data_IF_797055612464
#
_entry.id   IF_797055612464
#
_cell.length_a   1.000
_cell.length_b   1.000
_cell.length_c   1.000
_cell.angle_alpha   90.00
_cell.angle_beta   90.00
_cell.angle_gamma   90.00
#
_symmetry.space_group_name_H-M   'P 1'
#
loop_
_entity.id
_entity.type
_entity.pdbx_description
1 polymer ?
#
# COMPACT_ATOMS: atom_id res chain seq x y z
N UNK A 1 -6.06 -17.43 3.46
CA UNK A 1 -5.60 -16.75 4.20
C UNK A 1 -5.65 -15.38 3.48
N UNK A 2 -6.41 -14.35 3.74
CA UNK A 2 -5.84 -13.41 3.05
C UNK A 2 -5.53 -11.87 3.84
N UNK A 3 -5.15 -11.24 3.31
CA UNK A 3 -4.93 -9.72 3.40
C UNK A 3 -6.03 -8.79 4.00
N UNK A 4 -5.90 -8.66 5.09
CA UNK A 4 -7.07 -7.70 5.57
C UNK A 4 -7.61 -6.19 4.79
N UNK A 5 -6.31 -6.01 3.76
CA UNK A 5 -6.40 -4.97 2.95
C UNK A 5 -6.49 -5.20 1.57
N UNK A 6 -5.90 -5.97 0.84
CA UNK A 6 -6.12 -6.45 -0.34
C UNK A 6 -6.74 -7.78 -1.19
N UNK A 7 -7.13 -8.39 0.17
CA UNK A 7 -7.60 -9.43 -0.13
C UNK A 7 -7.31 -10.34 -0.92
N UNK A 8 -5.61 -10.39 -1.26
CA UNK A 8 -4.62 -11.26 -1.87
C UNK A 8 -4.34 -12.20 -1.12
N UNK A 9 -4.06 -13.57 -1.41
CA UNK A 9 -3.63 -14.45 -0.27
C UNK A 9 -1.93 -14.38 0.40
N UNK A 10 -2.15 -15.10 1.65
CA UNK A 10 -0.73 -15.30 1.94
C UNK A 10 0.10 -16.44 1.65
N UNK A 11 1.22 -16.11 1.21
CA UNK A 11 1.75 -17.88 1.20
C UNK A 11 2.93 -18.13 2.14
N UNK A 12 3.04 -19.75 2.50
CA UNK A 12 3.75 -20.13 3.36
C UNK A 12 4.94 -19.82 3.38
N UNK A 13 5.70 -19.34 4.49
CA UNK A 13 6.78 -18.93 4.74
C UNK A 13 8.14 -20.18 4.84
N UNK A 14 8.96 -20.42 4.48
CA UNK A 14 9.96 -21.51 4.53
C UNK A 14 10.03 -22.01 6.15
N UNK A 15 9.50 -21.46 7.23
CA UNK A 15 9.22 -21.52 8.72
C UNK A 15 8.18 -22.11 8.70
N UNK A 16 7.68 -22.32 7.69
CA UNK A 16 6.06 -23.57 8.20
C UNK A 16 6.59 -24.95 7.79
N UNK A 17 6.57 -25.69 9.28
CA UNK A 17 7.01 -26.89 9.39
C UNK A 17 6.11 -27.38 8.20
N UNK A 18 5.15 -27.64 8.48
CA UNK A 18 3.93 -28.54 7.72
C UNK A 18 2.92 -27.91 6.72
N UNK A 19 3.36 -26.84 5.90
CA UNK A 19 2.33 -26.26 5.14
C UNK A 19 1.42 -27.23 4.50
N UNK A 20 0.20 -26.94 4.47
CA UNK A 20 -1.06 -27.20 3.73
C UNK A 20 -0.78 -27.26 2.05
N UNK A 21 -0.87 -28.06 1.81
CA UNK A 21 -0.83 -28.00 -0.03
C UNK A 21 -1.48 -27.04 -0.93
N UNK A 22 -3.16 -26.79 -0.02
CA UNK A 22 -3.93 -26.14 -1.07
C UNK A 22 -3.31 -24.59 -0.68
N UNK A 23 -2.43 -24.19 0.38
CA UNK A 23 -2.21 -23.34 0.56
C UNK A 23 -1.01 -22.42 -0.50
N UNK A 24 -0.18 -23.63 -0.97
CA UNK A 24 1.50 -23.09 -1.94
C UNK A 24 0.33 -22.90 -3.36
N UNK A 25 0.99 -21.91 -4.04
CA UNK A 25 1.30 -21.71 -5.62
C UNK A 25 1.70 -22.92 -5.91
N UNK A 26 0.98 -22.67 -7.86
CA UNK A 26 1.71 -23.86 -8.00
C UNK A 26 3.02 -23.04 -8.17
N UNK A 27 3.91 -24.01 -9.22
CA UNK A 27 5.54 -24.12 -9.10
C UNK A 27 5.56 -23.10 -10.14
N UNK A 28 6.86 -22.38 -9.66
CA UNK A 28 7.29 -20.90 -10.38
C UNK A 28 5.79 -19.72 -11.31
N UNK A 29 4.90 -19.89 -10.47
CA UNK A 29 4.01 -19.15 -10.35
C UNK A 29 4.18 -17.60 -10.05
N UNK A 30 5.74 -17.63 -9.03
CA UNK A 30 5.42 -16.36 -8.53
C UNK A 30 7.35 -16.16 -8.73
N UNK A 31 7.93 -15.05 -8.79
CA UNK A 31 9.07 -14.81 -8.68
C UNK A 31 9.46 -14.54 -7.37
N UNK A 32 10.90 -14.79 -6.72
CA UNK A 32 11.11 -14.76 -5.48
C UNK A 32 10.28 -13.74 -4.73
N UNK A 33 10.66 -12.82 -5.35
CA UNK A 33 10.41 -10.98 -5.09
C UNK A 33 8.87 -11.09 -4.69
N UNK A 34 8.30 -11.66 -5.28
CA UNK A 34 6.49 -11.71 -4.85
C UNK A 34 6.25 -12.33 -4.10
N UNK A 35 6.84 -13.35 -3.67
CA UNK A 35 6.59 -14.50 -2.69
C UNK A 35 7.36 -14.11 -1.73
N UNK A 36 8.45 -13.25 -1.26
CA UNK A 36 8.79 -12.72 -0.42
C UNK A 36 7.52 -11.92 0.25
N UNK A 37 6.82 -11.18 -0.67
CA UNK A 37 6.23 -10.02 -0.66
C UNK A 37 4.69 -10.40 0.25
N UNK A 38 4.15 -11.95 -0.30
CA UNK A 38 3.56 -12.06 -0.34
C UNK A 38 3.05 -13.00 0.97
N UNK A 39 4.23 -14.17 1.17
CA UNK A 39 4.52 -14.05 2.89
C UNK A 39 5.20 -13.21 4.15
N UNK A 40 5.33 -11.97 3.66
CA UNK A 40 5.44 -11.13 5.09
C UNK A 40 3.79 -10.65 4.59
N UNK A 41 3.97 -10.15 6.04
CA UNK A 41 2.30 -9.60 6.88
C UNK A 41 3.31 -8.53 8.05
N UNK A 42 2.64 -7.93 8.61
CA UNK A 42 2.01 -6.75 9.57
C UNK A 42 0.56 -7.03 10.08
N UNK A 43 0.84 -7.40 11.59
CA UNK A 43 -0.22 -7.46 12.36
C UNK A 43 -0.42 -6.89 13.51
N UNK A 44 -1.68 -6.29 13.47
CA UNK A 44 -1.55 -4.92 14.80
C UNK A 44 -3.04 -5.46 15.62
N UNK A 45 -2.87 -4.76 16.51
CA UNK A 45 -4.35 -4.94 17.17
C UNK A 45 -3.66 -4.97 19.20
N UNK A 46 -5.15 -4.70 19.86
CA UNK A 46 -4.45 -4.73 21.49
C UNK A 46 -4.66 -6.48 21.98
N UNK A 47 -4.17 -6.96 20.90
CA UNK A 47 -3.60 -8.55 21.24
C UNK A 47 -2.78 -9.19 20.72
N UNK A 48 -1.38 -8.15 20.12
CA UNK A 48 -0.48 -8.45 19.31
C UNK A 48 0.29 -7.56 20.20
N UNK A 49 1.32 -8.41 20.58
CA UNK A 49 2.45 -7.86 21.68
C UNK A 49 3.63 -6.86 21.09
N UNK A 50 3.21 -5.45 21.59
CA UNK A 50 4.11 -4.36 20.81
C UNK A 50 2.46 -3.56 19.56
N UNK A 51 1.63 -4.10 19.65
CA UNK A 51 0.27 -3.45 19.30
C UNK A 51 0.86 -3.73 18.09
N UNK A 52 1.60 -3.50 17.21
CA UNK A 52 2.25 -3.09 15.63
C UNK A 52 3.51 -4.26 15.50
N UNK A 53 3.41 -5.42 14.91
CA UNK A 53 4.71 -6.25 14.48
C UNK A 53 4.25 -6.87 13.14
N UNK A 54 5.76 -7.12 12.52
CA UNK A 54 5.86 -7.22 11.43
C UNK A 54 5.51 -9.59 11.97
N UNK A 55 5.13 -10.20 10.81
CA UNK A 55 4.93 -11.30 11.23
C UNK A 55 5.23 -12.24 9.11
N UNK A 56 5.33 -13.48 9.25
CA UNK A 56 5.68 -14.61 8.41
C UNK A 56 4.29 -15.40 7.89
N UNK A 57 3.92 -15.47 7.10
CA UNK A 57 2.49 -16.93 7.67
C UNK A 57 2.97 -18.33 7.83
N UNK A 58 2.76 -18.80 8.40
CA UNK A 58 3.38 -20.71 8.71
C UNK A 58 2.73 -21.07 8.56
N UNK A 59 1.54 -21.31 7.94
CA UNK A 59 0.17 -22.75 7.48
C UNK A 59 0.31 -23.86 8.62
N UNK A 60 -0.80 -24.27 8.79
CA UNK A 60 -1.78 -23.37 9.06
C UNK A 60 -2.55 -22.60 9.98
N UNK A 61 -3.60 -21.70 9.02
CA UNK A 61 -3.52 -20.36 9.96
C UNK A 61 -3.11 -20.00 11.40
N UNK A 62 -1.86 -19.54 11.11
CA UNK A 62 -0.71 -19.14 11.71
C UNK A 62 -0.12 -18.04 10.97
N UNK A 63 0.64 -17.14 11.85
CA UNK A 63 1.27 -16.39 11.95
C UNK A 63 2.44 -16.16 12.84
N UNK A 64 3.44 -16.67 12.28
CA UNK A 64 4.61 -16.45 13.25
C UNK A 64 6.00 -15.09 13.13
N UNK A 65 6.51 -14.89 14.10
CA UNK A 65 7.23 -13.51 13.97
C UNK A 65 8.58 -14.04 15.10
N UNK A 66 9.89 -13.93 14.68
CA UNK A 66 11.00 -14.11 15.59
C UNK A 66 12.15 -13.24 15.60
N UNK A 67 11.46 -12.12 16.54
CA UNK A 67 11.97 -10.65 17.06
C UNK A 67 13.03 -11.00 18.28
N UNK A 68 13.86 -11.43 18.80
CA UNK A 68 14.64 -11.71 19.72
C UNK A 68 14.53 -10.23 20.72
N UNK A 69 14.07 -10.88 21.74
CA UNK A 69 14.12 -12.13 22.86
C UNK A 69 12.47 -12.79 22.39
N UNK A 70 11.93 -12.14 21.48
CA UNK A 70 10.42 -12.94 21.88
C UNK A 70 10.06 -13.43 20.12
N UNK A 71 9.96 -15.04 20.33
CA UNK A 71 9.23 -15.54 19.27
C UNK A 71 7.85 -15.65 19.31
N UNK A 72 6.64 -14.61 18.74
CA UNK A 72 5.23 -14.42 18.68
C UNK A 72 5.20 -15.06 17.51
N UNK A 73 3.69 -15.96 18.08
CA UNK A 73 3.07 -17.14 17.20
C UNK A 73 1.40 -16.66 17.60
N UNK A 74 0.70 -16.68 16.64
CA UNK A 74 -0.83 -16.52 16.73
C UNK A 74 -1.21 -16.66 15.71
N UNK A 75 -2.40 -17.52 16.16
CA UNK A 75 -3.40 -17.98 15.24
C UNK A 75 -4.40 -17.39 14.75
N UNK A 76 -4.29 -16.71 13.62
CA UNK A 76 -5.19 -16.31 12.62
C UNK A 76 -6.26 -16.20 12.67
N UNK A 77 -7.18 -16.87 12.67
CA UNK A 77 -9.02 -17.13 13.37
C UNK A 77 -9.20 -18.03 14.05
N UNK A 78 -9.99 -17.86 14.85
CA UNK A 78 -10.55 -18.16 15.86
C UNK A 78 -12.18 -18.13 16.15
N UNK A 79 -12.54 -19.21 16.83
CA UNK A 79 -14.17 -18.73 17.42
C UNK A 79 -14.67 -17.13 17.06
N UNK A 80 -15.23 -16.36 16.69
CA UNK A 80 -15.82 -14.70 16.65
C UNK A 80 -14.27 -13.85 17.09
N UNK A 81 -13.41 -14.17 16.13
CA UNK A 81 -11.78 -13.21 16.08
C UNK A 81 -10.93 -13.46 15.04
N UNK A 82 -10.75 -12.36 14.79
CA UNK A 82 -9.75 -12.64 13.51
C UNK A 82 -8.59 -11.96 13.78
N UNK A 83 -7.35 -11.80 13.85
CA UNK A 83 -6.43 -11.00 13.65
C UNK A 83 -6.48 -10.16 12.38
N UNK A 84 -6.06 -8.86 12.38
CA UNK A 84 -6.02 -7.69 11.31
C UNK A 84 -4.85 -8.25 11.07
N UNK A 85 -4.34 -8.66 9.70
CA UNK A 85 -3.12 -8.87 8.83
C UNK A 85 -2.98 -8.40 7.68
N UNK A 86 -2.00 -7.73 7.21
CA UNK A 86 -1.52 -6.99 6.11
C UNK A 86 -0.63 -7.03 5.34
N UNK A 87 -0.08 -7.39 3.84
CA UNK A 87 0.82 -7.24 3.53
C UNK A 87 1.49 -6.21 3.70
N UNK A 88 3.25 -5.99 3.72
CA UNK A 88 3.68 -5.16 4.53
C UNK A 88 3.61 -3.68 4.10
N UNK A 89 3.21 -3.70 2.32
CA UNK A 89 2.76 -2.25 1.52
C UNK A 89 1.34 -1.89 1.77
N UNK A 90 0.62 -3.13 1.62
CA UNK A 90 -0.67 -2.58 2.38
C UNK A 90 -0.87 -2.01 3.72
N UNK A 91 -0.09 -2.84 4.80
CA UNK A 91 0.21 -1.85 6.12
C UNK A 91 0.82 -0.58 6.39
N UNK A 92 1.76 -0.19 5.46
CA UNK A 92 2.21 1.18 5.16
C UNK A 92 1.12 2.22 4.59
N UNK A 93 0.68 2.01 3.40
CA UNK A 93 -0.47 2.26 2.97
C UNK A 93 -2.02 2.41 4.25
N UNK A 94 -2.17 1.79 4.48
CA UNK A 94 -3.18 2.02 5.62
C UNK A 94 -2.67 2.98 6.68
N UNK A 95 -1.25 2.68 7.31
CA UNK A 95 -0.57 3.40 7.89
C UNK A 95 -1.00 5.06 7.64
N UNK A 96 -0.50 5.10 6.17
CA UNK A 96 -0.72 6.63 5.91
C UNK A 96 -2.06 6.91 5.61
N UNK A 97 -2.83 6.62 5.27
CA UNK A 97 -4.47 6.74 4.87
C UNK A 97 -5.03 6.72 6.65
N UNK A 98 -4.49 6.63 7.67
CA UNK A 98 -4.68 6.86 9.13
C UNK A 98 -3.98 7.58 9.47
N UNK A 99 -3.24 8.59 9.08
CA UNK A 99 -2.30 9.40 9.42
C UNK A 99 -0.96 9.03 10.68
N UNK A 100 -0.67 7.47 10.56
CA UNK A 100 -0.26 7.18 11.43
C UNK A 100 1.15 6.07 11.13
N UNK A 101 1.92 6.54 10.42
CA UNK A 101 3.44 5.91 9.75
C UNK A 101 4.00 6.34 10.58
N UNK A 102 4.07 7.05 12.08
CA UNK A 102 5.18 7.00 12.84
C UNK A 102 5.02 5.44 13.66
N UNK A 103 6.01 5.49 14.07
CA UNK A 103 6.62 3.88 14.87
C UNK A 103 6.47 4.22 16.43
N UNK A 104 5.70 5.23 17.07
CA UNK A 104 5.25 5.62 18.59
C UNK A 104 3.92 4.97 18.60
N UNK A 105 3.70 5.21 20.06
CA UNK A 105 2.85 4.67 21.12
C UNK A 105 1.26 5.36 20.08
N UNK A 106 1.34 6.64 20.19
CA UNK A 106 -0.39 7.04 19.89
C UNK A 106 -0.58 6.26 18.33
N UNK A 107 0.46 6.21 17.41
CA UNK A 107 0.62 5.65 16.08
C UNK A 107 -0.37 4.33 16.07
N UNK A 108 0.80 3.40 17.27
CA UNK A 108 0.02 2.09 17.20
C UNK A 108 -1.16 1.52 17.94
N UNK A 109 -1.31 2.57 18.97
CA UNK A 109 -2.87 2.58 19.58
C UNK A 109 -3.72 2.98 18.59
N UNK A 110 -3.78 4.13 17.97
CA UNK A 110 -4.90 4.19 17.36
C UNK A 110 -5.04 3.11 16.00
N UNK A 111 -4.08 2.44 15.44
CA UNK A 111 -3.84 1.58 14.63
C UNK A 111 -4.88 -0.14 15.25
N UNK A 112 -4.58 0.49 16.68
CA UNK A 112 -5.30 -1.30 17.62
C UNK A 112 -6.80 -0.72 17.68
N UNK A 113 -7.31 0.42 17.68
CA UNK A 113 -8.60 0.91 17.52
C UNK A 113 -9.20 -0.03 16.70
N UNK A 114 -8.72 -0.26 15.34
CA UNK A 114 -9.58 -0.77 14.20
C UNK A 114 -10.01 -2.05 14.42
N UNK A 115 -9.77 -3.06 15.14
CA UNK A 115 -10.06 -4.22 15.84
C UNK A 115 -11.73 -3.89 16.58
N UNK A 116 -11.49 -3.16 17.35
CA UNK A 116 -12.40 -2.64 17.87
C UNK A 116 -13.71 -1.42 17.41
N UNK A 117 -13.46 -1.05 16.80
CA UNK A 117 -14.03 -0.11 16.24
C UNK A 117 -14.84 -0.28 14.66
N UNK A 118 -14.31 -1.44 13.76
CA UNK A 118 -14.74 -1.64 12.96
C UNK A 118 -15.29 -3.23 13.33
N UNK A 119 -14.98 -3.41 14.40
CA UNK A 119 -15.57 -4.96 14.88
C UNK A 119 -14.26 -6.09 13.94
N UNK A 120 -15.35 -7.36 14.59
CA UNK A 120 -14.40 -8.49 14.02
C UNK A 120 -14.61 -8.48 12.67
N UNK A 121 -13.48 -9.06 12.23
CA UNK A 121 -13.40 -8.93 10.71
C UNK A 121 -14.24 -10.60 10.04
N UNK A 122 -14.05 -10.30 8.86
CA UNK A 122 -15.31 -11.60 8.21
C UNK A 122 -14.67 -12.99 8.93
N UNK A 123 -15.90 -13.52 8.89
CA UNK A 123 -15.84 -15.03 9.04
C UNK A 123 -15.56 -15.86 7.91
N UNK A 124 -15.30 -17.18 7.77
CA UNK A 124 -15.41 -18.22 6.93
C UNK A 124 -15.05 -17.49 5.56
N UNK A 125 -16.04 -17.46 4.88
CA UNK A 125 -15.69 -17.24 3.23
C UNK A 125 -14.91 -15.53 3.10
N UNK A 126 -14.92 -15.04 4.42
CA UNK A 126 -14.90 -13.45 4.36
C UNK A 126 -14.42 -13.45 5.08
N UNK A 127 -13.23 -14.94 5.70
CA UNK A 127 -11.81 -14.48 6.76
C UNK A 127 -11.14 -13.16 6.15
N UNK A 128 -10.70 -11.96 7.32
CA UNK A 128 -9.79 -11.16 7.37
C UNK A 128 -10.35 -9.95 6.51
N UNK A 129 -11.88 -9.94 5.93
CA UNK A 129 -12.04 -8.49 5.49
C UNK A 129 -12.48 -7.41 6.68
N UNK A 130 -12.26 -6.44 6.41
CA UNK A 130 -12.38 -5.33 7.28
C UNK A 130 -13.95 -4.86 6.75
N UNK A 131 -14.63 -5.27 7.90
CA UNK A 131 -16.36 -5.08 8.00
C UNK A 131 -16.35 -3.73 8.14
N UNK A 132 -17.19 -3.53 6.32
CA UNK A 132 -18.16 -2.61 5.96
C UNK A 132 -17.64 -2.15 4.89
N UNK A 133 -16.04 -2.19 4.64
CA UNK A 133 -15.64 -1.89 3.25
C UNK A 133 -16.23 -2.39 1.97
N UNK A 134 -16.40 -2.04 1.48
CA UNK A 134 -17.20 -2.25 -0.20
C UNK A 134 -16.15 -2.82 -1.13
N UNK A 135 -14.96 -3.85 -1.14
CA UNK A 135 -13.45 -3.73 -2.03
C UNK A 135 -14.02 -4.06 -3.23
N UNK A 136 -15.22 -4.22 -4.04
CA UNK A 136 -16.01 -4.62 -5.02
C UNK A 136 -16.03 -3.46 -5.64
N UNK A 137 -16.58 -2.43 -4.99
CA UNK A 137 -17.32 -0.94 -6.02
C UNK A 137 -16.01 0.26 -5.67
N UNK A 138 -14.51 -0.17 -5.05
CA UNK A 138 -13.79 0.85 -4.37
C UNK A 138 -12.36 0.86 -5.76
N UNK A 139 -12.07 1.97 -6.11
CA UNK A 139 -10.95 2.51 -7.11
C UNK A 139 -10.97 1.21 -8.24
N UNK A 140 -10.26 0.64 -8.80
CA UNK A 140 -10.10 -0.40 -10.01
C UNK A 140 -11.49 -1.01 -10.00
N UNK A 141 -11.98 -1.34 -8.85
CA UNK A 141 -13.76 -2.21 -8.79
C UNK A 141 -12.86 -3.32 -8.83
N UNK A 142 -12.03 -4.07 -8.55
CA UNK A 142 -11.60 -5.59 -8.15
C UNK A 142 -11.99 -6.55 -7.60
N UNK A 143 -12.50 -7.46 -8.02
CA UNK A 143 -13.13 -8.57 -7.13
C UNK A 143 -13.13 -9.54 -7.07
N UNK A 144 -11.56 -10.28 -5.70
CA UNK A 144 -11.24 -11.13 -5.84
C UNK A 144 -12.14 -12.36 -5.40
N UNK A 145 -13.11 -12.35 -4.54
CA UNK A 145 -13.41 -13.65 -3.77
C UNK A 145 -14.39 -14.70 -4.79
N UNK A 146 -14.31 -14.19 -6.10
CA UNK A 146 -14.53 -15.53 -6.95
C UNK A 146 -13.45 -16.62 -7.02
N UNK A 147 -12.26 -16.20 -6.41
CA UNK A 147 -11.09 -16.92 -6.35
C UNK A 147 -11.01 -17.46 -5.35
N UNK A 148 -11.59 -16.89 -3.78
CA UNK A 148 -11.56 -17.94 -2.59
C UNK A 148 -12.23 -19.13 -2.53
N UNK A 149 -11.94 -20.05 -2.40
CA UNK A 149 -12.47 -21.40 -1.78
C UNK A 149 -12.79 -21.56 -0.18
N UNK A 150 -13.75 -21.85 0.29
CA UNK A 150 -13.88 -22.11 1.42
C UNK A 150 -13.42 -23.57 2.29
N UNK A 151 -13.09 -23.46 3.12
CA UNK A 151 -12.30 -24.74 4.00
C UNK A 151 -12.94 -25.28 4.78
N UNK A 152 -12.87 -26.36 5.31
CA UNK A 152 -14.45 -27.26 5.92
C UNK A 152 -13.53 -26.49 7.66
N UNK A 153 -13.03 -25.51 8.18
CA UNK A 153 -12.33 -25.33 9.49
C UNK A 153 -11.81 -23.75 9.07
N UNK A 154 -11.56 -23.28 10.21
CA UNK A 154 -11.12 -22.09 9.96
C UNK A 154 -9.14 -21.97 9.75
N UNK A 155 -8.91 -21.09 9.26
CA UNK A 155 -7.77 -20.97 8.54
C UNK A 155 -7.51 -21.92 7.42
N UNK A 156 -8.44 -22.60 6.81
CA UNK A 156 -8.83 -23.43 5.71
C UNK A 156 -9.18 -23.25 4.75
N UNK A 157 -9.34 -21.81 4.22
CA UNK A 157 -9.63 -21.30 2.67
C UNK A 157 -8.42 -21.15 2.17
N UNK A 158 -8.39 -21.76 1.07
CA UNK A 158 -7.31 -21.68 -0.02
C UNK A 158 -7.94 -20.36 -1.26
N UNK A 159 -6.72 -20.28 -1.80
CA UNK A 159 -7.33 -18.93 -2.94
C UNK A 159 -6.92 -19.87 -4.47
N UNK A 160 -7.74 -20.00 -5.29
CA UNK A 160 -7.60 -20.41 -6.66
C UNK A 160 -6.99 -20.19 -7.56
N UNK A 161 -5.26 -20.38 -7.52
CA UNK A 161 -4.58 -19.38 -8.14
C UNK A 161 -4.44 -20.40 -9.42
N UNK A 162 -5.02 -21.08 -10.16
CA UNK A 162 -5.59 -21.74 -11.45
C UNK A 162 -6.66 -21.07 -12.05
N UNK A 163 -7.58 -21.16 -11.29
CA UNK A 163 -8.64 -20.09 -12.07
C UNK A 163 -7.80 -18.58 -11.81
N UNK A 164 -7.53 -18.08 -11.00
CA UNK A 164 -7.21 -17.20 -11.27
C UNK A 164 -6.04 -16.88 -12.25
N UNK A 165 -5.25 -17.38 -12.44
CA UNK A 165 -4.17 -17.71 -13.82
C UNK A 165 -5.10 -17.32 -15.13
N UNK A 166 -6.01 -18.26 -15.22
CA UNK A 166 -7.04 -17.43 -16.11
C UNK A 166 -7.98 -16.25 -16.69
N UNK A 167 -7.84 -15.26 -15.42
CA UNK A 167 -8.61 -14.50 -14.99
C UNK A 167 -7.61 -12.88 -16.04
N UNK A 168 -8.25 -12.08 -15.86
CA UNK A 168 -7.43 -10.72 -16.48
C UNK A 168 -6.76 -9.99 -15.44
N UNK A 169 -7.08 -10.69 -14.40
CA UNK A 169 -6.33 -10.23 -13.03
C UNK A 169 -4.74 -10.16 -13.02
N UNK A 170 -4.49 -11.84 -13.61
CA UNK A 170 -3.37 -12.27 -13.24
C UNK A 170 -2.05 -11.44 -14.15
N UNK A 171 -2.52 -10.41 -14.97
CA UNK A 171 -1.56 -9.99 -15.45
C UNK A 171 -0.92 -9.35 -14.91
N UNK A 172 -1.13 -8.26 -13.60
CA UNK A 172 -1.06 -7.60 -13.13
C UNK A 172 -1.07 -7.68 -11.36
N UNK A 173 -1.94 -7.92 -10.83
CA UNK A 173 -2.30 -7.80 -9.70
C UNK A 173 -1.61 -8.44 -8.20
N UNK A 174 -0.93 -9.46 -8.76
CA UNK A 174 0.45 -10.09 -8.17
C UNK A 174 1.71 -9.23 -8.57
N UNK A 175 2.22 -8.13 -9.06
CA UNK A 175 2.84 -7.01 -8.86
C UNK A 175 3.18 -6.86 -7.76
N UNK A 176 4.45 -6.45 -7.48
CA UNK A 176 4.94 -6.11 -6.17
C UNK A 176 4.26 -4.00 -6.42
N UNK A 177 4.09 -3.74 -5.07
CA UNK A 177 3.02 -1.93 -5.13
C UNK A 177 4.51 -1.21 -4.49
N UNK A 178 6.05 -2.14 -3.83
CA UNK A 178 6.56 -1.24 -3.18
C UNK A 178 7.61 -0.64 -4.54
N UNK A 179 7.78 -0.67 -5.59
CA UNK A 179 8.35 -0.64 -6.33
C UNK A 179 8.19 0.85 -7.29
N UNK A 180 8.78 1.56 -7.13
CA UNK A 180 8.58 3.62 -7.25
C UNK A 180 9.02 3.41 -8.44
N UNK A 181 8.53 4.13 -9.88
CA UNK A 181 9.51 4.84 -10.47
C UNK A 181 10.36 6.00 -10.47
N UNK A 182 11.32 5.64 -10.95
CA UNK A 182 12.61 6.18 -11.22
C UNK A 182 12.62 7.50 -11.10
N UNK A 183 12.81 8.01 -10.30
CA UNK A 183 13.11 9.46 -10.48
C UNK A 183 13.71 10.43 -11.14
N UNK A 184 13.76 11.31 -11.50
CA UNK A 184 15.05 12.14 -12.59
C UNK A 184 14.99 13.37 -11.85
N UNK A 185 16.20 13.90 -11.24
CA UNK A 185 16.14 15.37 -10.63
C UNK A 185 16.13 16.58 -11.38
N UNK A 186 16.47 16.51 -12.97
CA UNK A 186 16.18 17.02 -13.87
C UNK A 186 15.98 16.59 -15.10
N UNK A 187 15.33 17.27 -16.19
CA UNK A 187 14.58 16.84 -17.44
C UNK A 187 15.21 16.77 -18.37
N UNK A 188 16.39 15.53 -18.59
CA UNK A 188 17.21 15.16 -19.21
C UNK A 188 17.20 15.78 -21.26
N UNK A 189 18.01 16.31 -21.55
CA UNK A 189 18.05 16.53 -23.20
C UNK A 189 17.41 15.85 -23.76
N UNK A 190 17.81 14.00 -23.70
CA UNK A 190 16.82 13.32 -25.19
C UNK A 190 15.44 13.73 -25.19
N UNK A 191 14.53 13.97 -23.82
CA UNK A 191 13.41 14.80 -23.83
C UNK A 191 12.98 15.60 -24.09
N UNK A 192 14.01 16.60 -24.14
CA UNK A 192 13.48 17.55 -24.52
C UNK A 192 14.16 17.77 -26.57
N UNK A 193 15.02 17.13 -26.90
CA UNK A 193 15.59 17.43 -28.06
C UNK A 193 14.71 16.65 -28.96
N UNK A 194 13.85 16.00 -28.68
CA UNK A 194 12.32 15.36 -29.69
C UNK A 194 11.43 16.16 -29.87
N UNK A 195 11.14 17.26 -28.71
CA UNK A 195 10.83 18.72 -28.93
C UNK A 195 11.05 19.49 -29.44
N UNK A 196 10.70 20.98 -30.25
CA UNK A 196 11.39 21.88 -30.33
C UNK A 196 11.03 22.56 -29.43
N UNK A 197 12.07 23.85 -29.08
CA UNK A 197 11.77 24.63 -28.22
C UNK A 197 10.55 25.49 -28.70
N UNK A 198 9.52 25.71 -27.41
CA UNK A 198 7.89 26.02 -27.31
C UNK A 198 8.16 27.72 -28.00
N UNK A 199 8.76 27.89 -28.03
CA UNK A 199 8.94 29.43 -28.53
C UNK A 199 9.24 29.41 -30.38
N UNK A 200 9.84 28.11 -30.38
CA UNK A 200 10.19 27.76 -32.35
C UNK A 200 8.62 26.93 -33.02
N UNK A 201 7.48 26.82 -31.78
CA UNK A 201 6.25 25.89 -32.07
C UNK A 201 5.54 26.98 -32.77
N UNK A 202 4.84 26.84 -33.59
CA UNK A 202 4.08 28.16 -34.09
C UNK A 202 2.92 27.86 -33.45
N UNK A 203 1.95 28.65 -32.31
CA UNK A 203 0.80 28.61 -32.32
C UNK A 203 -0.15 28.10 -33.07
N UNK A 204 -1.00 27.52 -33.28
CA UNK A 204 -1.58 26.92 -34.44
C UNK A 204 -2.70 27.44 -34.21
N UNK A 205 -3.92 27.40 -35.13
CA UNK A 205 -4.97 27.97 -35.21
C UNK A 205 -6.09 27.46 -34.19
N UNK A 206 -5.87 26.76 -33.86
CA UNK A 206 -7.02 26.06 -32.55
C UNK A 206 -6.91 27.10 -31.36
N UNK A 207 -8.20 27.59 -30.81
CA UNK A 207 -8.74 28.09 -30.00
C UNK A 207 -8.02 27.77 -28.53
N UNK A 208 -7.24 27.01 -28.09
CA UNK A 208 -6.29 26.50 -26.81
C UNK A 208 -5.04 27.15 -27.22
N UNK A 209 -4.05 26.42 -28.04
CA UNK A 209 -2.98 27.04 -28.46
C UNK A 209 -2.46 28.35 -28.60
N UNK A 210 -3.35 29.26 -29.00
CA UNK A 210 -3.25 30.29 -29.17
C UNK A 210 -3.95 31.24 -28.29
N UNK A 211 -3.63 31.02 -27.11
CA UNK A 211 -4.24 31.09 -25.48
C UNK A 211 -2.70 31.83 -24.91
N UNK A 212 -2.61 32.94 -24.13
CA UNK A 212 -1.76 33.34 -23.51
C UNK A 212 -1.31 32.44 -22.32
N UNK A 213 0.23 32.25 -22.63
CA UNK A 213 0.62 31.40 -21.17
C UNK A 213 0.30 31.26 -20.00
N UNK A 214 -0.15 32.33 -18.81
CA UNK A 214 -0.81 32.58 -17.84
C UNK A 214 -2.06 32.03 -18.06
N UNK A 215 -2.93 32.29 -19.06
CA UNK A 215 -3.93 31.70 -19.20
C UNK A 215 -4.17 30.07 -19.22
N UNK A 216 -2.97 29.47 -20.26
CA UNK A 216 -2.89 27.99 -20.01
C UNK A 216 -2.47 28.05 -18.50
N UNK A 217 -1.48 28.37 -17.93
CA UNK A 217 -0.95 27.71 -16.30
C UNK A 217 -2.11 27.89 -15.69
N UNK A 218 -3.73 28.87 -15.88
CA UNK A 218 -4.48 28.98 -14.72
C UNK A 218 -5.34 27.34 -15.56
N UNK A 219 -5.69 27.03 -16.69
CA UNK A 219 -6.26 25.72 -17.35
C UNK A 219 -5.01 24.68 -16.33
N UNK A 220 -4.13 24.79 -16.38
CA UNK A 220 -3.60 23.50 -16.13
C UNK A 220 -3.59 23.09 -14.63
N UNK A 221 -3.34 24.47 -13.62
CA UNK A 221 -3.57 24.55 -12.31
C UNK A 221 -5.10 23.31 -11.62
N UNK A 222 -6.03 23.73 -12.82
CA UNK A 222 -7.34 22.97 -12.50
C UNK A 222 -7.75 21.53 -12.75
N UNK A 223 -6.51 21.23 -13.77
CA UNK A 223 -6.49 19.92 -14.02
C UNK A 223 -6.60 19.14 -12.92
N UNK A 224 -7.32 17.68 -13.11
CA UNK A 224 -6.70 16.58 -12.55
C UNK A 224 -5.44 15.87 -13.01
N UNK A 225 -4.99 14.53 -12.34
CA UNK A 225 -3.71 14.27 -12.89
C UNK A 225 -4.00 13.59 -14.41
N UNK A 226 -5.12 12.57 -14.60
CA UNK A 226 -5.44 11.92 -15.90
C UNK A 226 -5.74 13.03 -16.83
N UNK A 227 -6.66 14.43 -16.50
CA UNK A 227 -6.51 15.35 -17.30
C UNK A 227 -5.49 16.16 -17.99
N UNK A 228 -4.45 16.41 -16.59
CA UNK A 228 -3.59 17.40 -16.98
C UNK A 228 -2.30 16.36 -18.03
N UNK A 229 -2.55 14.81 -17.75
CA UNK A 229 -1.36 13.87 -18.83
C UNK A 229 -2.27 13.63 -20.00
N UNK A 230 -3.41 14.00 -20.27
CA UNK A 230 -4.20 13.98 -21.44
C UNK A 230 -3.61 15.23 -22.33
N UNK A 231 -4.05 16.29 -22.17
CA UNK A 231 -4.04 18.16 -22.43
C UNK A 231 -2.40 17.61 -22.64
N UNK A 232 -1.80 17.78 -21.93
CA UNK A 232 0.01 17.90 -22.77
C UNK A 232 0.61 17.10 -23.09
N UNK A 233 -0.82 15.64 -23.63
CA UNK A 233 -0.41 14.65 -24.37
C UNK A 233 -0.98 15.01 -26.25
N UNK A 234 -1.44 16.13 -25.72
CA UNK A 234 -2.47 16.07 -27.45
C UNK A 234 -1.60 17.11 -28.33
N UNK A 235 -0.49 17.59 -28.29
CA UNK A 235 -0.14 18.32 -29.29
C UNK A 235 1.52 18.36 -28.70
N UNK A 236 2.80 18.21 -29.63
CA UNK A 236 3.65 19.03 -29.36
C UNK A 236 3.79 20.45 -28.36
N UNK A 237 2.88 21.58 -28.79
CA UNK A 237 3.40 22.57 -28.11
C UNK A 237 3.18 22.59 -26.63
N UNK A 238 1.71 21.83 -25.89
CA UNK A 238 2.05 21.63 -24.84
C UNK A 238 2.71 20.87 -24.07
N UNK A 239 3.15 20.03 -24.75
CA UNK A 239 4.21 18.89 -24.46
C UNK A 239 5.32 19.52 -24.13
N UNK A 240 5.63 20.60 -24.71
CA UNK A 240 7.38 21.43 -24.51
C UNK A 240 6.96 22.14 -23.09
N UNK A 241 5.82 22.59 -23.31
CA UNK A 241 5.59 23.62 -21.69
C UNK A 241 5.62 22.79 -20.59
N UNK A 242 4.91 21.15 -21.04
CA UNK A 242 4.90 20.41 -20.13
C UNK A 242 6.41 19.92 -19.13
N UNK A 243 7.08 19.79 -20.16
CA UNK A 243 8.29 19.09 -20.04
C UNK A 243 9.41 20.68 -19.59
N UNK A 244 8.74 21.74 -19.62
CA UNK A 244 9.31 23.24 -18.83
C UNK A 244 8.53 23.87 -17.99
N UNK A 245 7.84 24.67 -18.59
CA UNK A 245 6.86 25.47 -18.00
C UNK A 245 6.12 24.93 -16.83
N UNK A 246 5.53 24.02 -17.27
CA UNK A 246 4.06 23.08 -16.32
C UNK A 246 5.26 22.19 -15.56
N UNK A 247 6.02 22.07 -15.46
CA UNK A 247 6.81 21.63 -13.76
C UNK A 247 5.88 21.62 -12.59
N UNK A 248 6.13 22.28 -12.22
CA UNK A 248 5.67 22.80 -11.56
C UNK A 248 4.12 22.03 -10.44
N UNK A 249 3.28 22.03 -12.03
CA UNK A 249 1.96 21.65 -11.81
C UNK A 249 1.91 20.25 -11.49
N UNK A 250 2.73 19.57 -12.45
CA UNK A 250 3.04 17.59 -12.77
C UNK A 250 3.65 17.79 -11.60
N UNK A 251 4.56 18.65 -10.78
CA UNK A 251 4.99 18.37 -8.93
C UNK A 251 3.78 18.15 -8.17
N UNK A 252 3.03 19.01 -8.04
CA UNK A 252 1.42 19.11 -7.28
C UNK A 252 0.58 18.08 -7.64
N UNK A 253 0.55 17.52 -8.48
CA UNK A 253 -0.19 16.76 -9.22
C UNK A 253 0.00 15.53 -8.55
N UNK A 254 1.60 14.95 -8.54
CA UNK A 254 1.98 13.57 -7.97
C UNK A 254 2.58 13.85 -6.54
N UNK A 255 2.67 14.86 -5.53
CA UNK A 255 2.42 15.21 -4.53
C UNK A 255 0.58 14.65 -3.72
N UNK A 256 -0.08 15.54 -4.71
CA UNK A 256 -1.54 14.84 -4.38
C UNK A 256 -1.77 13.65 -4.74
N UNK A 257 -1.09 13.11 -5.04
CA UNK A 257 -1.43 11.26 -5.50
C UNK A 257 -0.12 10.96 -4.15
N UNK A 258 -1.14 11.28 -2.87
CA UNK A 258 -0.21 10.37 -1.95
C UNK A 258 0.18 8.73 -1.74
N UNK A 259 -0.24 8.01 -2.59
CA UNK A 259 -0.05 6.25 -3.28
C UNK A 259 1.31 6.55 -4.10
N UNK A 260 1.39 7.75 -5.09
CA UNK A 260 2.46 7.85 -5.75
C UNK A 260 4.19 7.91 -5.42
N UNK A 261 3.92 8.68 -3.81
CA UNK A 261 4.94 8.73 -3.03
C UNK A 261 5.15 7.50 -2.21
N UNK A 262 6.77 7.43 -2.07
CA UNK A 262 7.02 6.56 -1.30
C UNK A 262 6.49 6.66 0.30
N UNK A 263 6.43 5.60 0.82
CA UNK A 263 5.65 5.73 2.68
C UNK A 263 7.11 5.88 3.61
N UNK A 264 7.11 6.58 4.67
CA UNK A 264 8.26 6.79 5.46
C UNK A 264 8.98 5.29 5.87
N UNK A 265 8.20 4.28 5.84
CA UNK A 265 9.13 3.34 6.05
C UNK A 265 9.63 2.72 4.56
N UNK A 266 8.95 3.13 3.76
CA UNK A 266 10.12 3.31 2.30
C UNK A 266 11.36 4.04 1.85
N UNK A 267 10.96 5.14 2.30
CA UNK A 267 12.12 6.23 2.54
C UNK A 267 13.43 5.71 3.49
N UNK A 268 13.40 5.48 4.36
CA UNK A 268 14.27 4.75 5.55
C UNK A 268 14.64 3.84 5.14
N UNK A 269 14.49 3.50 3.92
CA UNK A 269 15.20 1.63 3.20
C UNK A 269 15.96 2.31 2.06
N UNK A 270 15.28 3.62 1.58
CA UNK A 270 16.28 4.19 0.20
C UNK A 270 17.49 5.36 0.97
N UNK A 271 18.29 4.39 1.62
CA UNK A 271 19.54 4.79 1.96
C UNK A 271 20.04 6.03 0.88
N UNK A 272 19.98 7.33 1.61
CA UNK A 272 21.03 8.17 0.56
C UNK A 272 20.16 9.19 -0.65
N UNK A 273 19.14 9.23 -0.80
CA UNK A 273 19.25 10.38 -1.90
C UNK A 273 17.82 11.23 -1.53
N UNK A 274 17.89 12.42 -1.27
CA UNK A 274 16.50 13.59 -1.62
C UNK A 274 15.69 13.85 -0.63
N UNK A 275 16.55 14.55 0.25
CA UNK A 275 16.17 15.63 1.31
C UNK A 275 15.31 16.98 0.78
N UNK A 276 15.37 16.51 -0.53
CA UNK A 276 14.50 17.69 -1.33
C UNK A 276 14.70 17.30 -3.06
N UNK A 277 12.62 16.81 -2.97
CA UNK A 277 12.24 16.77 -4.28
C UNK A 277 12.76 18.30 -4.85
N UNK A 278 13.83 17.93 -5.63
CA UNK A 278 14.16 19.35 -6.79
C UNK A 278 12.67 19.88 -7.39
N UNK A 279 12.61 21.13 -7.20
CA UNK A 279 11.48 21.58 -7.68
C UNK A 279 12.21 21.73 -9.84
N UNK A 280 12.90 21.30 -10.01
CA UNK A 280 13.58 21.06 -11.05
C UNK A 280 13.26 19.50 -12.10
N UNK A 281 12.99 18.72 -11.43
CA UNK A 281 12.65 17.50 -11.15
C UNK A 281 11.96 17.09 -12.83
N UNK A 282 11.59 15.91 -13.32
CA UNK A 282 11.07 15.77 -14.30
C UNK A 282 9.85 14.89 -13.82
N UNK A 283 9.08 15.69 -12.98
CA UNK A 283 7.65 15.17 -12.40
C UNK A 283 6.73 14.79 -13.40
N UNK A 284 7.01 15.45 -14.75
CA UNK A 284 5.74 14.91 -15.84
C UNK A 284 6.12 13.34 -16.56
N UNK A 285 7.49 13.11 -16.35
CA UNK A 285 7.74 11.69 -16.89
C UNK A 285 7.26 10.62 -15.02
N UNK A 286 7.62 10.93 -14.06
CA UNK A 286 7.35 10.40 -12.94
C UNK A 286 6.02 10.51 -12.74
N UNK A 287 4.90 11.08 -13.21
CA UNK A 287 3.67 11.12 -12.78
C UNK A 287 3.09 9.89 -14.12
N UNK A 288 3.76 9.80 -15.35
CA UNK A 288 3.30 9.01 -16.47
C UNK A 288 3.53 8.01 -15.99
N UNK A 289 4.91 7.24 -15.59
CA UNK A 289 5.36 6.05 -15.20
C UNK A 289 4.37 5.75 -13.69
N UNK A 290 3.92 6.53 -12.77
CA UNK A 290 2.98 6.09 -12.17
C UNK A 290 2.02 5.43 -12.60
N UNK A 291 1.10 6.21 -13.59
CA UNK A 291 0.33 5.07 -13.89
C UNK A 291 -0.22 4.45 -15.09
N UNK A 292 1.50 4.23 -15.83
CA UNK A 292 1.38 3.24 -16.55
C UNK A 292 1.93 2.23 -16.29
N UNK A 293 3.15 1.68 -14.88
CA UNK A 293 3.50 0.79 -14.45
C UNK A 293 2.50 0.05 -13.93
N UNK A 294 2.57 -1.50 -13.60
CA UNK A 294 1.68 -2.50 -13.12
C UNK A 294 1.86 -2.61 -11.51
N UNK A 295 2.86 -1.82 -11.10
CA UNK A 295 3.36 -2.18 -9.77
C UNK A 295 2.77 -0.86 -8.76
N UNK A 296 2.38 0.19 -9.93
CA UNK A 296 1.57 1.33 -8.95
C UNK A 296 0.18 1.38 -9.55
N UNK A 297 0.29 0.51 -10.12
CA UNK A 297 -1.50 0.22 -10.74
C UNK A 297 -2.07 -0.70 -9.39
N UNK A 298 -1.00 -1.54 -8.79
CA UNK A 298 -1.30 -1.74 -7.60
C UNK A 298 -1.28 -1.40 -6.71
N UNK A 299 -0.49 -0.85 -6.37
CA UNK A 299 -0.71 0.06 -5.05
C UNK A 299 -1.58 1.59 -5.07
N UNK A 300 -1.99 2.02 -6.49
CA UNK A 300 -3.28 2.62 -6.47
C UNK A 300 -4.61 2.19 -6.42
N UNK A 301 -4.71 0.74 -6.12
CA UNK A 301 -5.99 0.01 -6.17
C UNK A 301 -5.71 -0.02 -4.58
N UNK A 302 -4.61 -0.51 -4.22
CA UNK A 302 -4.36 -1.35 -2.19
C UNK A 302 -4.91 0.37 -2.00
N UNK A 303 -4.11 1.55 -2.28
CA UNK A 303 -4.45 2.86 -1.69
C UNK A 303 -6.37 3.09 -1.60
N UNK A 304 -6.77 3.41 -2.73
CA UNK A 304 -8.09 3.32 -2.60
C UNK A 304 -8.93 2.24 -1.70
N UNK A 305 -8.67 1.31 -1.67
CA UNK A 305 -9.21 0.22 0.04
C UNK A 305 -8.77 0.83 1.16
N UNK A 306 -7.14 1.56 1.05
CA UNK A 306 -6.89 1.94 2.50
C UNK A 306 -7.57 3.43 2.86
N UNK A 307 -7.69 4.27 1.66
CA UNK A 307 -8.71 5.14 2.41
C UNK A 307 -9.83 4.95 2.41
N UNK A 308 -10.77 3.98 1.93
CA UNK A 308 -12.03 3.56 2.05
C UNK A 308 -12.11 3.23 3.65
N UNK A 309 -11.18 1.85 3.85
CA UNK A 309 -11.18 1.52 5.48
C UNK A 309 -10.80 2.56 6.32
N UNK A 310 -10.19 3.61 6.18
CA UNK A 310 -9.71 4.99 6.76
C UNK A 310 -11.25 5.65 7.57
N UNK A 311 -11.95 5.22 5.84
CA UNK A 311 -13.06 6.08 5.86
C UNK A 311 -14.20 5.84 6.82
N UNK A 312 -14.29 4.17 6.60
CA UNK A 312 -15.59 3.71 7.30
C UNK A 312 -15.08 3.69 9.06
N UNK A 313 -13.19 3.71 9.31
CA UNK A 313 -13.19 3.11 10.19
C UNK A 313 -13.65 4.57 11.25
N UNK A 314 -13.27 5.99 10.44
CA UNK A 314 -13.65 7.56 11.58
C UNK A 314 -15.14 7.48 11.47
N UNK A 315 -15.95 7.12 10.41
CA UNK A 315 -17.12 6.90 10.53
C UNK A 315 -17.87 6.45 11.29
N UNK A 316 -17.28 5.20 11.72
CA UNK A 316 -17.86 4.30 12.94
C UNK A 316 -17.46 5.10 14.35
N UNK A 317 -15.82 5.23 14.31
CA UNK A 317 -15.08 5.72 15.43
C UNK A 317 -15.62 6.70 16.13
N UNK A 318 -16.57 7.85 15.31
CA UNK A 318 -17.25 9.06 15.48
C UNK A 318 -18.36 8.59 16.69
N UNK A 319 -19.77 7.66 16.10
CA UNK A 319 -20.85 7.32 17.14
C UNK A 319 -20.22 6.35 18.28
N UNK A 320 -19.05 5.64 18.04
CA UNK A 320 -18.53 4.69 19.01
C UNK A 320 -18.27 5.10 20.07
N UNK A 321 -17.79 3.74 21.44
CA UNK A 321 -17.39 4.24 22.42
C UNK A 321 -15.81 4.51 22.87
N UNK A 322 -15.07 5.18 21.57
CA UNK A 322 -13.83 4.91 21.29
C UNK A 322 -13.74 6.14 20.31
N UNK A 323 -14.57 7.25 20.42
CA UNK A 323 -14.34 8.52 19.67
C UNK A 323 -13.56 9.34 20.70
N UNK A 324 -12.90 10.71 20.11
CA UNK A 324 -12.27 11.55 21.02
C UNK A 324 -13.25 11.99 21.76
N UNK A 325 -12.69 12.22 22.94
CA UNK A 325 -13.16 13.11 24.45
C UNK A 325 -14.23 12.28 24.61
N UNK A 326 -14.38 11.24 24.83
CA UNK A 326 -15.21 10.46 25.23
C UNK A 326 -14.79 9.25 26.11
N UNK A 327 -15.26 9.30 27.32
CA UNK A 327 -14.84 8.74 28.82
C UNK A 327 -15.68 7.40 29.55
N UNK A 328 -15.13 6.56 28.60
CA UNK A 328 -16.33 5.25 28.47
C UNK A 328 -15.39 4.21 29.38
N UNK A 329 -16.33 3.15 29.85
CA UNK A 329 -15.56 2.08 30.48
C UNK A 329 -14.85 1.24 29.15
N UNK A 330 -15.02 0.98 28.27
CA UNK A 330 -15.05 0.45 27.58
C UNK A 330 -13.34 1.11 26.33
N UNK A 331 -13.49 2.66 26.32
CA UNK A 331 -12.36 3.15 26.04
C UNK A 331 -10.97 3.24 27.67
N UNK A 332 -11.40 3.09 28.84
CA UNK A 332 -10.40 3.03 29.48
C UNK A 332 -9.77 1.52 29.83
N UNK A 333 -11.04 0.48 29.22
CA UNK A 333 -10.28 -1.16 29.21
C UNK A 333 -9.06 -0.86 28.01
N UNK A 334 -10.01 -0.20 27.00
CA UNK A 334 -8.87 -0.58 25.74
C UNK A 334 -7.38 -0.10 25.92
N UNK A 335 -8.01 1.34 26.52
CA UNK A 335 -6.30 2.27 26.46
C UNK A 335 -5.31 1.48 27.96
N UNK A 336 -6.05 0.86 28.44
CA UNK A 336 -5.25 0.25 29.91
C UNK A 336 -4.50 -1.03 29.36
N UNK A 337 -5.40 -1.96 28.04
CA UNK A 337 -4.59 -3.44 27.44
C UNK A 337 -3.20 -2.97 26.00
N UNK A 338 -3.94 -1.77 25.56
CA UNK A 338 -3.08 -1.03 24.96
C UNK A 338 -1.84 -0.50 25.72
N UNK A 339 -1.45 -0.06 26.41
CA UNK A 339 -0.40 0.45 27.44
C UNK A 339 0.16 -0.82 27.85
N UNK A 340 -0.12 -2.05 28.40
CA UNK A 340 0.25 -3.04 29.26
C UNK A 340 0.74 -3.99 27.82
N UNK A 341 0.67 -3.90 26.39
CA UNK A 341 0.51 -4.75 25.47
C UNK A 341 1.64 -3.82 24.70
N UNK A 342 2.35 -2.57 25.06
CA UNK A 342 2.84 -1.47 24.33
C UNK A 342 4.49 -2.25 24.68
N UNK A 343 5.28 -2.22 24.03
CA UNK A 343 6.49 -2.63 23.91
C UNK A 343 7.00 -1.59 23.10
N UNK A 344 7.83 -0.37 23.73
CA UNK A 344 8.85 0.40 22.86
C UNK A 344 9.16 -0.47 21.77
N UNK A 345 9.73 0.03 20.76
CA UNK A 345 10.89 -0.09 19.85
C UNK A 345 12.11 -0.32 20.51
N UNK A 346 12.51 -1.58 20.31
CA UNK A 346 13.91 -1.57 20.96
C UNK A 346 15.00 -0.64 20.21
N UNK A 347 15.87 -0.25 20.89
CA UNK A 347 16.83 0.12 19.92
C UNK A 347 17.53 -0.43 18.62
N UNK A 348 17.11 -0.32 17.55
CA UNK A 348 18.03 -0.82 16.28
C UNK A 348 19.28 -0.93 16.70
N UNK A 349 20.39 -1.64 17.46
CA UNK A 349 21.38 -1.53 17.60
C UNK A 349 22.28 -1.92 15.89
N UNK A 350 22.59 -0.41 15.05
CA UNK A 350 23.33 -0.17 13.98
C UNK A 350 24.73 -1.11 13.91
N UNK A 351 24.48 -2.05 14.66
CA UNK A 351 25.49 -3.19 14.39
C UNK A 351 25.00 -4.36 13.74
N UNK A 352 25.53 -4.29 12.09
CA UNK A 352 25.00 -4.88 11.33
C UNK A 352 25.12 -6.76 11.53
N UNK A 353 23.68 -6.98 11.76
CA UNK A 353 23.42 -8.43 11.83
C UNK A 353 23.32 -8.37 10.08
N UNK A 354 24.89 -8.86 9.15
CA UNK A 354 24.95 -9.08 8.24
C UNK A 354 24.22 -11.16 8.01
N UNK A 355 23.02 -11.46 7.70
CA UNK A 355 22.51 -12.55 7.51
C UNK A 355 23.66 -13.39 7.46
N UNK A 356 24.23 -14.21 7.91
CA UNK A 356 24.92 -15.51 7.93
C UNK A 356 24.39 -16.28 6.50
N UNK A 357 24.55 -16.03 5.46
CA UNK A 357 24.84 -16.90 3.88
C UNK A 357 25.86 -17.13 3.52
N UNK A 358 27.02 -17.27 4.41
CA UNK A 358 28.43 -18.18 3.86
C UNK A 358 28.81 -19.29 5.38
N UNK A 359 27.75 -20.54 4.85
CA UNK A 359 28.52 -21.56 5.26
C UNK A 359 28.40 -22.30 4.26
N UNK A 360 29.49 -22.74 3.42
CA UNK A 360 29.34 -23.59 2.42
C UNK A 360 29.18 -25.47 2.17
N UNK A 361 28.49 -25.72 1.47
CA UNK A 361 28.83 -27.03 0.99
C UNK A 361 28.29 -27.16 -0.07
#
# INVERSE_FOLDING_TARGET
MSCSLCRLPFVPSPMSAAPLAEHLPPDDFFTRAQYIYLQSAVGFGTRVHGLCRPFEFTSPNMFSNFDPPLALTVVWTVPNFTYVMMHRVCASLFRRAMHCEGDDFLAFKILSEVENVMGPLGELGDAGELRGVDYANIGEKIDVRPFWRLGNDHGRNWFDYEDFQKSPLNDWLFTRPDTMPRFFPKVENKHIGTIPNPDELPSRDDPLTTQPLDILRLIVANLDAPSYVRLTGTCRFLRAHALTTFQPEARRLVLALQWALPTSSELAKMTATEESSPHDGDWLLYLSHAHRTKGMRVRRWIWAAACEAARVFEERKRVSPYAEGKNTVERRKFDRQASNMYLPPMPTSDTGLERFSDVGN
#
